data_IF_239883753115
#
_entry.id   IF_239883753115
#
_cell.length_a   1.000
_cell.length_b   1.000
_cell.length_c   1.000
_cell.angle_alpha   90.00
_cell.angle_beta   90.00
_cell.angle_gamma   90.00
#
_symmetry.space_group_name_H-M   'P 1'
#
loop_
_entity.id
_entity.type
_entity.pdbx_description
1 polymer ?
#
# COMPACT_ATOMS: atom_id res chain seq x y z
N UNK A 1 0.28 25.75 -8.02
CA UNK A 1 0.58 25.71 -6.39
C UNK A 1 2.21 24.21 -6.17
N UNK A 2 2.95 25.10 -4.99
CA UNK A 2 4.06 24.29 -4.95
C UNK A 2 4.09 22.70 -4.04
N UNK A 3 4.22 22.04 -4.70
CA UNK A 3 4.07 20.71 -4.05
C UNK A 3 4.77 20.35 -2.63
N UNK A 4 4.11 19.94 -1.66
CA UNK A 4 5.28 19.63 -0.39
C UNK A 4 5.26 18.17 -0.12
N UNK A 5 6.32 18.23 0.36
CA UNK A 5 6.82 16.66 1.12
C UNK A 5 7.04 17.02 2.49
N UNK A 6 6.19 16.04 3.55
CA UNK A 6 6.70 15.72 4.81
C UNK A 6 7.35 14.06 4.22
N UNK A 7 8.70 13.97 4.98
CA UNK A 7 8.68 12.25 5.04
C UNK A 7 9.86 12.26 6.88
N UNK A 8 8.68 10.73 6.78
CA UNK A 8 9.37 10.24 8.19
C UNK A 8 9.98 9.12 7.82
N UNK A 9 11.62 9.02 7.86
CA UNK A 9 12.12 8.45 7.51
C UNK A 9 12.51 8.04 9.22
N UNK A 10 12.75 6.63 9.37
CA UNK A 10 13.35 5.81 11.09
C UNK A 10 14.57 4.84 10.15
N UNK A 11 15.31 4.99 11.48
CA UNK A 11 16.44 3.81 11.13
C UNK A 11 16.96 3.92 12.66
N UNK A 12 17.22 2.34 13.23
CA UNK A 12 17.64 1.72 13.94
C UNK A 12 16.54 2.34 15.45
N UNK A 13 16.78 2.62 16.05
CA UNK A 13 15.42 2.96 17.45
C UNK A 13 15.04 4.87 17.27
N UNK A 14 15.15 5.64 16.21
CA UNK A 14 14.99 6.68 15.65
C UNK A 14 13.73 6.63 14.49
N UNK A 15 12.72 8.01 14.80
CA UNK A 15 12.49 8.86 13.68
C UNK A 15 12.99 10.24 13.32
N UNK A 16 13.09 10.57 12.15
CA UNK A 16 13.64 11.70 11.66
C UNK A 16 11.93 12.78 10.65
N UNK A 17 11.74 13.25 10.66
CA UNK A 17 10.95 14.24 10.29
C UNK A 17 11.81 15.26 8.99
N UNK A 18 11.55 15.12 7.37
CA UNK A 18 12.30 15.82 7.06
C UNK A 18 10.59 16.75 6.04
N UNK A 19 10.73 18.20 5.60
CA UNK A 19 9.97 18.57 4.60
C UNK A 19 11.10 19.17 3.42
N UNK A 20 10.23 19.30 2.57
CA UNK A 20 10.33 19.50 0.85
C UNK A 20 9.89 20.18 0.12
N UNK A 21 9.67 21.79 -0.30
CA UNK A 21 8.65 22.31 -0.68
C UNK A 21 9.48 22.74 -2.03
N UNK A 22 8.89 22.22 -3.30
CA UNK A 22 9.35 22.42 -4.27
C UNK A 22 10.48 21.03 -4.98
N UNK A 23 11.42 21.94 -5.91
CA UNK A 23 12.91 21.54 -5.59
C UNK A 23 13.82 21.67 -4.65
N UNK A 24 13.36 22.50 -3.65
CA UNK A 24 14.67 22.99 -2.60
C UNK A 24 15.34 21.80 -2.15
N UNK A 25 15.85 21.91 -1.05
CA UNK A 25 16.65 20.99 -0.67
C UNK A 25 16.01 20.62 0.53
N UNK A 26 15.81 19.21 0.97
CA UNK A 26 15.38 19.03 2.57
C UNK A 26 15.60 19.15 3.49
N UNK A 27 14.42 19.64 4.44
CA UNK A 27 14.74 20.48 5.91
C UNK A 27 14.69 19.39 6.75
N UNK A 28 15.81 19.41 7.92
CA UNK A 28 15.17 18.33 8.63
C UNK A 28 14.99 18.49 10.14
N UNK A 29 13.91 18.03 10.72
CA UNK A 29 14.09 18.10 12.43
C UNK A 29 15.18 17.34 12.55
N UNK A 30 15.20 17.55 14.45
CA UNK A 30 16.21 16.69 15.17
C UNK A 30 15.51 15.28 15.20
N UNK A 31 16.11 14.42 15.42
CA UNK A 31 15.77 13.01 15.90
C UNK A 31 15.25 12.70 16.59
N UNK A 32 14.16 12.22 17.09
CA UNK A 32 13.60 11.43 17.81
C UNK A 32 13.25 9.87 18.39
N UNK A 33 13.78 9.56 19.63
CA UNK A 33 13.16 7.91 20.02
C UNK A 33 12.32 7.66 19.89
N UNK A 34 12.35 6.51 18.82
CA UNK A 34 11.15 5.52 18.09
C UNK A 34 10.71 4.75 19.22
N UNK A 35 9.26 4.72 20.13
CA UNK A 35 8.65 4.06 20.73
C UNK A 35 7.57 3.33 19.86
N UNK A 36 7.33 2.18 19.98
CA UNK A 36 6.10 1.57 19.17
C UNK A 36 4.85 2.18 19.76
N UNK A 37 3.90 2.94 18.99
CA UNK A 37 2.85 3.37 19.93
C UNK A 37 1.81 2.74 20.75
N UNK A 38 1.84 1.68 19.97
CA UNK A 38 0.41 0.64 20.08
C UNK A 38 0.84 -0.59 20.54
N UNK A 39 0.38 -1.09 21.88
CA UNK A 39 0.46 -3.01 22.17
C UNK A 39 -0.22 -3.54 20.87
N UNK A 40 0.05 -4.92 21.34
CA UNK A 40 -0.60 -6.21 20.49
C UNK A 40 -1.92 -6.23 20.42
N UNK A 41 -2.30 -5.61 21.47
CA UNK A 41 -3.67 -6.08 21.72
C UNK A 41 -4.51 -4.84 20.94
N UNK A 42 -4.05 -3.58 20.87
CA UNK A 42 -4.36 -2.65 19.89
C UNK A 42 -4.44 -2.95 18.63
N UNK A 43 -2.97 -3.45 17.91
CA UNK A 43 -3.16 -4.08 16.55
C UNK A 43 -4.32 -4.49 16.46
N UNK A 44 -4.45 -6.13 17.48
CA UNK A 44 -5.48 -6.92 17.00
C UNK A 44 -6.96 -6.60 16.89
N UNK A 45 -7.07 -5.67 18.04
CA UNK A 45 -8.35 -5.06 18.32
C UNK A 45 -8.84 -4.32 16.69
N UNK A 46 -7.52 -3.38 16.22
CA UNK A 46 -7.61 -2.68 14.76
C UNK A 46 -8.17 -4.27 13.54
N UNK A 47 -7.00 -4.82 13.64
CA UNK A 47 -7.80 -6.08 12.66
C UNK A 47 -8.66 -6.52 12.62
N UNK A 48 -9.30 -6.97 14.35
CA UNK A 48 -10.72 -7.59 13.93
C UNK A 48 -11.64 -6.77 13.11
N UNK A 49 -11.57 -5.40 13.88
CA UNK A 49 -12.90 -4.31 13.47
C UNK A 49 -12.63 -3.74 11.47
N UNK A 50 -11.17 -4.03 10.82
CA UNK A 50 -11.17 -3.64 9.74
C UNK A 50 -11.45 -4.96 8.85
N UNK A 51 -11.20 -6.41 9.50
CA UNK A 51 -11.03 -7.66 9.11
C UNK A 51 -12.12 -8.87 9.03
N UNK A 52 -12.76 -8.64 10.31
CA UNK A 52 -13.65 -9.46 10.94
C UNK A 52 -14.90 -8.97 10.85
N UNK A 53 -15.13 -7.40 11.74
CA UNK A 53 -16.10 -6.95 11.97
C UNK A 53 -17.24 -6.53 10.56
N UNK A 54 -16.31 -6.30 9.20
CA UNK A 54 -17.40 -6.16 7.98
C UNK A 54 -17.88 -7.50 7.66
N UNK A 55 -17.47 -8.23 8.39
CA UNK A 55 -18.09 -9.40 7.76
C UNK A 55 -19.55 -9.80 7.70
N UNK A 56 -19.60 -9.46 8.95
CA UNK A 56 -21.06 -9.37 9.80
C UNK A 56 -21.13 -8.68 10.55
N UNK A 57 -21.57 -7.68 10.52
CA UNK A 57 -21.41 -6.31 11.57
C UNK A 57 -22.99 -5.69 11.93
N UNK A 58 -22.90 -6.82 13.10
CA UNK A 58 -24.24 -7.06 13.72
C UNK A 58 -24.32 -7.44 14.45
N UNK A 59 -25.29 -6.85 15.55
CA UNK A 59 -25.25 -7.92 16.97
C UNK A 59 -24.74 -7.21 18.37
N UNK A 60 -23.79 -8.60 19.11
CA UNK A 60 -23.06 -8.09 20.06
C UNK A 60 -21.55 -7.44 19.73
N UNK A 61 -21.51 -7.72 18.38
CA UNK A 61 -20.18 -6.86 17.64
C UNK A 61 -20.22 -5.69 17.55
N UNK A 62 -21.15 -4.91 17.70
CA UNK A 62 -21.75 -3.58 17.13
C UNK A 62 -21.30 -2.91 18.85
N UNK A 63 -21.28 -3.45 19.81
CA UNK A 63 -20.94 -2.55 21.05
C UNK A 63 -19.18 -2.79 21.07
N UNK A 64 -18.84 -3.92 20.29
CA UNK A 64 -16.74 -4.07 20.07
C UNK A 64 -16.11 -2.81 19.36
N UNK A 65 -17.21 -2.48 17.97
CA UNK A 65 -17.00 -2.23 16.99
C UNK A 65 -17.02 -0.43 17.51
N UNK A 66 -18.08 0.20 17.99
CA UNK A 66 -18.00 1.47 18.53
C UNK A 66 -17.09 1.97 19.56
N UNK A 67 -16.78 1.13 20.20
CA UNK A 67 -15.44 1.20 21.45
C UNK A 67 -14.20 1.08 20.51
N UNK A 68 -13.88 0.63 19.25
CA UNK A 68 -12.91 0.42 18.51
C UNK A 68 -12.81 2.20 17.60
N UNK A 69 -14.23 2.30 17.32
CA UNK A 69 -14.16 3.47 16.40
C UNK A 69 -13.93 4.94 17.34
N UNK A 70 -14.35 4.86 18.39
CA UNK A 70 -14.00 6.11 19.56
C UNK A 70 -12.88 5.93 19.63
N UNK A 71 -11.72 5.16 20.01
CA UNK A 71 -10.41 4.99 19.88
C UNK A 71 -9.38 5.24 18.54
N UNK A 72 -10.16 5.36 17.13
CA UNK A 72 -9.41 5.30 16.11
C UNK A 72 -8.75 7.14 16.29
N UNK A 73 -9.68 8.23 16.13
CA UNK A 73 -9.01 9.07 16.79
C UNK A 73 -7.61 9.30 17.37
N UNK A 74 -7.90 8.77 18.87
CA UNK A 74 -6.56 8.55 20.00
C UNK A 74 -5.59 8.05 19.24
N UNK A 75 -5.69 6.78 19.30
CA UNK A 75 -4.30 6.31 17.87
C UNK A 75 -4.09 7.09 17.04
N UNK A 76 -4.70 7.73 16.43
CA UNK A 76 -4.44 8.61 15.49
C UNK A 76 -3.54 9.93 15.95
N UNK A 77 -3.65 10.71 16.64
CA UNK A 77 -3.41 11.39 17.64
C UNK A 77 -2.24 11.23 18.48
N UNK A 78 -1.88 10.26 19.06
CA UNK A 78 -1.11 9.39 19.23
C UNK A 78 0.46 9.16 18.41
N UNK A 79 -0.36 9.06 16.96
CA UNK A 79 0.96 8.91 15.60
C UNK A 79 1.49 10.63 15.13
N UNK A 80 0.07 11.37 15.56
CA UNK A 80 0.55 12.83 14.97
C UNK A 80 1.61 13.28 15.82
N UNK A 81 1.38 12.87 17.99
CA UNK A 81 2.05 13.56 17.70
C UNK A 81 3.45 13.43 18.07
N UNK A 82 3.62 11.83 17.92
CA UNK A 82 4.92 10.85 17.82
C UNK A 82 5.91 11.77 16.80
N UNK A 83 5.43 11.75 15.25
CA UNK A 83 5.49 12.77 14.40
C UNK A 83 6.02 14.19 14.47
N UNK A 84 4.66 14.56 14.13
CA UNK A 84 4.93 16.10 14.02
C UNK A 84 4.81 16.76 15.67
N UNK A 85 4.54 16.62 16.39
CA UNK A 85 4.91 17.59 17.58
C UNK A 85 6.05 17.14 18.98
N UNK A 86 6.71 16.27 18.52
CA UNK A 86 7.76 15.57 19.21
C UNK A 86 9.21 16.93 19.55
N UNK A 87 9.01 17.45 18.04
CA UNK A 87 9.87 18.79 18.55
C UNK A 87 9.21 20.30 17.90
N UNK A 88 9.80 20.95 18.12
CA UNK A 88 9.34 22.55 17.91
C UNK A 88 9.38 22.55 16.14
N UNK A 89 10.43 21.75 16.01
CA UNK A 89 10.99 22.10 14.19
C UNK A 89 9.59 20.86 13.29
N UNK A 90 9.47 20.14 14.10
CA UNK A 90 8.60 19.04 13.52
C UNK A 90 6.98 19.66 13.07
N UNK A 91 6.64 20.85 14.77
CA UNK A 91 5.59 21.56 14.58
C UNK A 91 5.89 22.21 13.54
N UNK A 92 7.05 23.09 13.46
CA UNK A 92 6.90 24.24 11.58
C UNK A 92 6.73 23.80 10.78
N UNK A 93 7.68 22.07 10.83
CA UNK A 93 7.61 21.82 9.12
C UNK A 93 6.16 21.38 8.98
N UNK A 94 5.53 20.47 9.33
CA UNK A 94 4.05 20.57 9.20
C UNK A 94 3.19 21.74 8.91
N UNK A 95 2.58 22.43 9.74
CA UNK A 95 2.44 23.81 9.41
C UNK A 95 2.53 24.65 8.03
N UNK A 96 3.76 25.13 7.43
CA UNK A 96 4.48 25.06 6.30
C UNK A 96 4.03 24.50 5.20
N UNK A 97 3.60 22.86 5.67
CA UNK A 97 3.57 21.66 4.27
C UNK A 97 2.38 21.91 3.95
N UNK A 98 1.67 22.15 4.86
CA UNK A 98 0.02 22.25 5.12
C UNK A 98 -0.65 23.88 4.77
N UNK A 99 0.07 24.87 4.53
CA UNK A 99 -0.34 26.19 4.92
C UNK A 99 -1.23 26.40 4.02
N UNK A 100 -0.62 25.92 2.73
CA UNK A 100 -1.41 26.06 1.59
C UNK A 100 -2.90 25.24 0.88
N UNK A 101 -2.67 24.38 2.13
CA UNK A 101 -3.87 23.05 2.11
C UNK A 101 -3.24 21.40 1.76
N UNK A 102 -4.03 20.54 2.61
CA UNK A 102 -3.24 19.38 2.76
C UNK A 102 -3.23 18.79 1.26
N UNK A 103 -4.19 19.16 0.29
CA UNK A 103 -4.14 18.17 -1.20
C UNK A 103 -3.23 18.90 -1.73
N UNK A 104 -1.95 19.93 -1.59
CA UNK A 104 -0.84 20.49 -1.64
C UNK A 104 0.47 19.28 -0.91
N UNK A 105 0.14 18.51 -0.45
CA UNK A 105 1.47 18.07 0.73
C UNK A 105 1.46 16.45 0.28
N UNK A 106 2.39 16.00 0.12
CA UNK A 106 2.61 14.28 0.26
C UNK A 106 3.04 13.95 1.42
N UNK A 107 2.57 12.70 2.05
CA UNK A 107 3.65 12.08 3.04
C UNK A 107 4.09 10.81 2.93
N UNK A 108 5.30 10.50 3.01
CA UNK A 108 6.14 9.16 2.84
C UNK A 108 6.69 8.48 4.24
N UNK A 109 6.82 7.47 3.88
CA UNK A 109 7.27 6.89 5.37
C UNK A 109 7.81 6.19 4.71
N UNK A 110 9.25 6.81 4.57
CA UNK A 110 10.79 5.37 4.01
C UNK A 110 11.22 4.96 5.65
N UNK A 111 11.59 3.47 5.54
CA UNK A 111 11.75 2.42 6.54
C UNK A 111 12.31 0.92 6.13
N UNK A 112 12.79 0.35 6.36
CA UNK A 112 12.90 -0.92 6.39
C UNK A 112 12.80 -1.90 7.69
N UNK A 113 11.90 -1.49 8.94
CA UNK A 113 11.44 -2.03 9.47
C UNK A 113 9.94 -2.37 9.36
N UNK A 114 9.70 -3.19 9.64
CA UNK A 114 8.04 -3.73 8.87
C UNK A 114 7.04 -3.51 9.93
N UNK A 115 6.99 -3.41 11.68
CA UNK A 115 7.07 -3.07 12.48
C UNK A 115 6.58 -1.22 12.13
N UNK A 116 7.17 -0.49 11.70
CA UNK A 116 7.17 0.72 11.51
C UNK A 116 6.20 0.71 10.15
N UNK A 117 6.69 0.17 9.18
CA UNK A 117 5.82 -0.07 7.99
C UNK A 117 4.31 -0.46 8.06
N UNK A 118 4.10 -1.31 9.20
CA UNK A 118 2.57 -1.93 9.17
C UNK A 118 1.74 -1.08 10.80
N UNK A 119 2.59 -0.02 10.53
CA UNK A 119 1.72 0.68 11.31
C UNK A 119 0.72 1.20 10.72
N UNK A 120 -0.77 1.80 11.27
CA UNK A 120 -1.73 2.45 10.59
C UNK A 120 -1.62 3.68 10.21
N UNK A 121 -0.84 4.08 9.16
CA UNK A 121 -0.64 5.50 9.49
C UNK A 121 -2.13 6.61 8.65
N UNK A 122 -2.55 5.51 7.76
CA UNK A 122 -3.76 6.40 7.44
C UNK A 122 -4.79 7.10 8.53
N UNK A 123 -4.76 6.80 9.74
CA UNK A 123 -5.05 6.90 10.93
C UNK A 123 -4.65 8.13 11.60
N UNK A 124 -3.60 9.01 11.27
CA UNK A 124 -2.83 10.31 11.53
C UNK A 124 -3.75 11.46 11.47
N UNK A 125 -4.46 11.94 12.93
CA UNK A 125 -5.37 12.65 13.35
C UNK A 125 -4.36 14.10 13.87
N UNK A 126 -5.29 15.08 13.48
CA UNK A 126 -4.57 16.38 13.92
C UNK A 126 -6.29 16.48 14.61
N UNK A 127 -5.81 17.67 15.44
CA UNK A 127 -7.53 18.61 16.09
C UNK A 127 -7.55 19.27 14.88
N UNK A 128 -7.23 19.75 14.00
CA UNK A 128 -6.98 21.13 13.38
C UNK A 128 -7.67 20.47 12.14
N UNK A 129 -6.97 19.40 11.85
CA UNK A 129 -6.92 19.50 10.62
C UNK A 129 -8.19 17.73 10.04
N UNK A 130 -8.49 17.07 11.35
CA UNK A 130 -8.80 15.72 11.60
C UNK A 130 -7.92 14.66 10.83
N UNK A 131 -8.59 13.65 10.38
CA UNK A 131 -7.62 12.64 9.23
C UNK A 131 -7.44 12.98 8.55
N UNK A 132 -5.89 13.01 8.37
CA UNK A 132 -4.99 13.61 7.05
C UNK A 132 -4.93 12.83 5.97
N UNK A 133 -5.03 11.69 6.05
CA UNK A 133 -5.32 10.59 4.69
C UNK A 133 -5.55 10.98 3.66
N UNK A 134 -6.60 11.11 3.89
CA UNK A 134 -8.11 11.75 2.35
C UNK A 134 -8.25 12.99 2.03
N UNK A 135 -7.18 13.91 2.71
CA UNK A 135 -7.20 14.93 2.65
C UNK A 135 -5.59 15.46 1.91
N UNK A 136 -4.41 15.04 2.00
CA UNK A 136 -3.26 15.07 1.60
C UNK A 136 -3.54 14.61 0.15
N UNK A 137 -2.59 15.12 -0.74
CA UNK A 137 -2.20 15.12 -2.09
C UNK A 137 -1.74 13.74 -2.32
N UNK A 138 -0.65 13.09 -1.61
CA UNK A 138 -0.81 11.38 -1.60
C UNK A 138 0.08 11.18 -0.21
N UNK A 139 -0.16 9.77 0.03
CA UNK A 139 0.17 8.75 1.35
C UNK A 139 0.93 7.88 0.59
N UNK A 140 1.99 7.26 0.87
CA UNK A 140 2.81 6.21 0.48
C UNK A 140 3.86 5.71 1.68
N UNK A 141 4.03 4.54 1.46
CA UNK A 141 5.46 3.84 2.72
C UNK A 141 6.57 2.76 1.22
N UNK A 142 7.66 2.96 1.38
CA UNK A 142 8.47 2.57 0.77
C UNK A 142 9.85 2.84 1.48
N UNK A 143 10.56 1.13 1.10
CA UNK A 143 11.92 0.92 1.74
C UNK A 143 13.02 1.82 1.81
N UNK A 144 14.10 1.76 2.67
CA UNK A 144 14.89 2.62 2.58
C UNK A 144 16.52 2.21 1.82
N UNK A 145 16.80 3.25 0.67
CA UNK A 145 17.79 3.04 -0.45
C UNK A 145 16.99 2.27 -1.97
N UNK A 146 15.63 2.02 -1.99
CA UNK A 146 15.04 2.15 -3.26
C UNK A 146 14.32 3.52 -4.57
N UNK A 147 15.11 4.38 -4.59
CA UNK A 147 15.10 4.88 -4.94
C UNK A 147 13.94 3.89 -6.31
N UNK A 148 13.00 4.42 -6.77
CA UNK A 148 12.07 4.56 -8.00
C UNK A 148 12.76 5.24 -8.96
N UNK A 149 13.44 4.36 -9.13
CA UNK A 149 14.58 4.17 -10.78
C UNK A 149 14.15 3.51 -12.30
N UNK A 150 13.28 3.17 -12.07
CA UNK A 150 12.50 2.81 -13.25
C UNK A 150 12.43 4.02 -13.67
N UNK A 151 12.96 4.58 -14.74
CA UNK A 151 12.34 5.23 -15.49
C UNK A 151 10.76 4.70 -16.54
N UNK A 152 9.70 5.47 -16.30
CA UNK A 152 9.15 5.46 -17.14
C UNK A 152 8.97 5.35 -18.50
N UNK A 153 8.52 4.05 -18.83
CA UNK A 153 8.80 4.20 -20.12
C UNK A 153 7.81 5.13 -21.20
N UNK A 154 8.25 5.72 -22.18
CA UNK A 154 7.52 6.17 -23.28
C UNK A 154 6.21 6.22 -23.49
N UNK A 155 5.46 6.06 -22.70
CA UNK A 155 4.04 5.60 -22.32
C UNK A 155 3.06 6.31 -23.16
N UNK A 156 1.72 6.03 -23.97
CA UNK A 156 1.14 6.27 -24.77
C UNK A 156 0.33 7.25 -23.87
N UNK A 157 -0.18 8.82 -23.93
CA UNK A 157 -0.76 9.39 -22.99
C UNK A 157 -2.18 9.50 -23.17
N UNK A 158 -2.46 9.14 -24.01
CA UNK A 158 -3.59 9.03 -25.17
C UNK A 158 -4.59 7.39 -24.98
N UNK A 159 -3.93 6.55 -24.37
CA UNK A 159 -4.54 5.14 -23.74
C UNK A 159 -4.21 5.03 -22.54
N UNK A 160 -4.42 4.12 -21.86
CA UNK A 160 -4.30 3.34 -20.74
C UNK A 160 -4.95 1.72 -20.80
N UNK A 161 -3.20 1.31 -20.61
CA UNK A 161 -3.49 0.11 -21.19
C UNK A 161 -3.69 -0.70 -19.34
N UNK A 162 -4.62 -1.93 -19.55
CA UNK A 162 -5.05 -2.08 -18.09
C UNK A 162 -4.40 -3.86 -18.49
N UNK A 163 -4.14 -4.37 -17.81
CA UNK A 163 -3.72 -6.11 -18.12
C UNK A 163 -4.55 -6.21 -16.02
N UNK A 164 -5.77 -7.20 -16.51
CA UNK A 164 -6.84 -7.71 -15.48
C UNK A 164 -6.56 -8.97 -15.20
N UNK A 165 -5.79 -9.31 -14.06
CA UNK A 165 -5.81 -11.06 -13.68
C UNK A 165 -6.61 -11.19 -12.66
N UNK A 166 -7.81 -12.42 -12.90
CA UNK A 166 -8.47 -12.69 -12.13
C UNK A 166 -8.25 -14.02 -11.55
N UNK A 167 -8.00 -14.60 -10.81
CA UNK A 167 -7.59 -16.09 -10.48
C UNK A 167 -8.31 -16.38 -9.65
N UNK A 168 -9.39 -17.71 -9.39
CA UNK A 168 -10.32 -18.05 -8.98
C UNK A 168 -10.45 -19.71 -8.46
N UNK A 169 -8.98 -20.04 -7.96
CA UNK A 169 -8.90 -21.27 -8.22
C UNK A 169 -9.47 -22.03 -7.06
N UNK A 170 -10.40 -21.56 -6.51
CA UNK A 170 -11.41 -22.55 -5.27
C UNK A 170 -12.69 -22.39 -5.95
N UNK A 171 -13.30 -21.45 -6.61
CA UNK A 171 -14.56 -21.74 -7.23
C UNK A 171 -15.43 -21.16 -6.20
N UNK A 172 -16.68 -21.57 -5.83
CA UNK A 172 -18.00 -21.00 -5.30
C UNK A 172 -17.40 -20.54 -3.54
N UNK A 173 -16.41 -20.94 -3.18
CA UNK A 173 -15.08 -20.35 -2.02
C UNK A 173 -14.77 -19.44 -1.87
N UNK A 174 -14.42 -18.92 -3.25
CA UNK A 174 -14.01 -17.58 -3.57
C UNK A 174 -14.96 -16.48 -3.74
N UNK A 175 -14.49 -15.16 -3.18
CA UNK A 175 -15.31 -13.96 -3.40
C UNK A 175 -15.39 -13.48 -4.84
N UNK A 176 -16.85 -13.94 -5.45
CA UNK A 176 -17.39 -13.28 -6.47
C UNK A 176 -16.32 -12.56 -7.49
N UNK A 177 -15.54 -12.82 -8.41
CA UNK A 177 -15.08 -11.55 -9.22
C UNK A 177 -15.76 -10.53 -9.83
N UNK A 178 -17.16 -10.61 -9.60
CA UNK A 178 -17.89 -9.36 -9.83
C UNK A 178 -18.08 -8.47 -8.84
N UNK A 179 -17.72 -8.38 -8.37
CA UNK A 179 -16.96 -7.62 -6.70
C UNK A 179 -16.29 -6.37 -7.17
N UNK A 180 -15.42 -6.95 -8.07
CA UNK A 180 -14.19 -6.01 -8.54
C UNK A 180 -13.98 -5.42 -9.56
N UNK A 181 -14.46 -6.57 -10.53
CA UNK A 181 -14.92 -5.93 -11.72
C UNK A 181 -16.29 -5.18 -12.19
N UNK A 182 -17.03 -5.16 -11.73
CA UNK A 182 -17.89 -4.14 -12.22
C UNK A 182 -17.51 -3.02 -11.09
N UNK A 183 -17.07 -2.56 -10.40
CA UNK A 183 -16.51 -1.06 -9.51
C UNK A 183 -15.83 -0.49 -10.70
N UNK A 184 -14.73 -1.61 -11.19
CA UNK A 184 -13.59 -1.00 -11.89
C UNK A 184 -14.10 -0.33 -13.40
N UNK A 185 -15.13 -1.65 -14.08
CA UNK A 185 -15.26 -1.20 -15.31
C UNK A 185 -16.59 -0.02 -14.97
N UNK A 186 -17.29 0.39 -13.92
CA UNK A 186 -17.91 1.60 -13.86
C UNK A 186 -16.71 2.68 -13.78
N UNK A 187 -15.82 2.62 -12.58
CA UNK A 187 -15.17 3.91 -12.83
C UNK A 187 -14.72 4.27 -14.00
N UNK A 188 -14.12 3.38 -14.89
CA UNK A 188 -13.22 3.60 -16.04
C UNK A 188 -14.47 4.10 -17.23
N UNK A 189 -15.71 3.83 -16.95
CA UNK A 189 -16.89 4.62 -17.92
C UNK A 189 -16.77 5.59 -18.52
N UNK A 190 -16.25 6.76 -17.85
CA UNK A 190 -16.01 8.12 -17.91
C UNK A 190 -15.11 8.63 -19.27
N UNK A 191 -14.08 7.42 -18.92
CA UNK A 191 -12.72 7.47 -20.35
C UNK A 191 -12.57 6.38 -20.66
N UNK A 192 -13.84 5.17 -21.12
CA UNK A 192 -14.08 4.11 -21.77
C UNK A 192 -13.07 3.93 -23.39
N UNK A 193 -13.19 5.24 -23.93
CA UNK A 193 -12.25 5.44 -25.13
C UNK A 193 -11.14 5.20 -25.42
N UNK A 194 -10.63 5.96 -24.14
CA UNK A 194 -9.08 5.98 -24.19
C UNK A 194 -8.44 4.35 -23.24
N UNK A 195 -9.25 3.39 -22.91
CA UNK A 195 -9.06 2.18 -22.03
C UNK A 195 -9.10 1.49 -22.86
N UNK A 196 -8.14 0.45 -23.00
CA UNK A 196 -7.64 -0.85 -23.25
C UNK A 196 -7.90 -1.76 -21.85
N UNK A 197 -8.27 -2.47 -21.58
CA UNK A 197 -8.58 -3.47 -20.55
C UNK A 197 -8.63 -5.08 -21.09
N UNK A 198 -7.84 -5.40 -20.84
CA UNK A 198 -7.41 -6.98 -20.83
C UNK A 198 -7.58 -7.70 -20.31
N UNK A 199 -8.25 -8.47 -19.80
CA UNK A 199 -8.44 -9.68 -18.93
C UNK A 199 -7.77 -11.13 -19.42
N UNK A 200 -7.16 -11.49 -18.41
CA UNK A 200 -6.47 -12.60 -18.93
C UNK A 200 -6.71 -14.05 -18.68
N UNK A 201 -6.33 -14.66 -19.77
CA UNK A 201 -7.12 -15.80 -20.07
C UNK A 201 -6.09 -17.13 -20.33
N UNK A 202 -5.74 -17.98 -19.84
CA UNK A 202 -6.29 -18.53 -18.35
C UNK A 202 -5.49 -17.38 -18.00
N UNK A 203 -5.84 -17.28 -16.23
CA UNK A 203 -5.23 -16.12 -15.22
C UNK A 203 -4.13 -17.25 -14.64
N UNK A 204 -2.89 -18.17 -15.38
CA UNK A 204 -2.15 -18.69 -14.77
C UNK A 204 -0.84 -17.64 -14.83
N UNK A 205 0.38 -18.51 -14.37
CA UNK A 205 1.60 -17.77 -14.63
C UNK A 205 2.25 -17.80 -15.94
N UNK A 206 2.01 -19.11 -16.17
CA UNK A 206 2.87 -19.22 -17.70
C UNK A 206 2.22 -18.42 -18.98
N UNK A 207 0.68 -17.97 -18.93
CA UNK A 207 -0.03 -17.17 -19.17
C UNK A 207 0.12 -15.37 -19.43
N UNK A 208 0.32 -14.98 -18.25
CA UNK A 208 0.97 -13.75 -17.35
C UNK A 208 2.53 -13.86 -17.99
N UNK A 209 3.32 -14.45 -17.79
CA UNK A 209 4.78 -13.79 -18.36
C UNK A 209 4.84 -14.24 -19.70
N UNK A 210 4.38 -14.98 -20.49
CA UNK A 210 3.59 -14.93 -21.72
C UNK A 210 3.04 -13.50 -22.56
N UNK A 211 2.38 -13.28 -21.81
CA UNK A 211 1.41 -11.81 -22.30
C UNK A 211 2.34 -10.30 -21.80
N UNK A 212 3.13 -10.74 -21.02
CA UNK A 212 3.76 -9.78 -20.68
C UNK A 212 5.40 -9.32 -21.27
N UNK A 213 5.54 -10.38 -21.71
CA UNK A 213 6.77 -10.47 -22.61
C UNK A 213 6.11 -10.49 -24.35
N UNK A 214 5.53 -10.48 -24.36
CA UNK A 214 4.79 -10.18 -25.68
C UNK A 214 3.98 -8.60 -25.75
N UNK A 215 4.09 -8.08 -25.15
CA UNK A 215 3.50 -6.54 -24.53
C UNK A 215 4.42 -6.07 -23.62
N UNK A 216 5.98 -6.30 -23.75
CA UNK A 216 6.91 -5.39 -23.15
C UNK A 216 6.80 -3.43 -22.82
N UNK A 217 6.85 -3.31 -21.84
CA UNK A 217 6.51 -1.54 -21.98
C UNK A 217 4.97 -1.03 -22.15
N UNK A 218 3.66 -2.44 -22.86
CA UNK A 218 2.64 -1.66 -23.22
C UNK A 218 1.75 -1.43 -21.79
N UNK A 219 1.49 -2.26 -21.01
CA UNK A 219 0.78 -2.17 -19.75
C UNK A 219 1.47 -0.98 -18.68
N UNK A 220 0.36 0.04 -18.55
CA UNK A 220 0.60 1.07 -17.72
C UNK A 220 0.30 0.19 -16.13
N UNK A 221 -0.89 -0.56 -15.73
CA UNK A 221 -1.18 -1.32 -14.60
C UNK A 221 -1.04 -2.63 -15.15
N UNK A 222 -0.85 -3.47 -14.21
CA UNK A 222 -1.48 -5.02 -13.96
C UNK A 222 -2.26 -4.49 -12.59
N UNK A 223 -3.28 -4.90 -12.65
CA UNK A 223 -4.46 -5.31 -11.58
C UNK A 223 -4.40 -6.59 -11.71
N UNK A 224 -4.13 -7.53 -10.38
CA UNK A 224 -4.56 -8.56 -9.98
C UNK A 224 -5.22 -8.64 -8.35
N UNK A 225 -6.90 -9.54 -9.06
CA UNK A 225 -7.91 -10.10 -8.09
C UNK A 225 -7.52 -10.99 -7.72
N UNK A 226 -7.36 -11.35 -6.42
CA UNK A 226 -7.02 -13.12 -6.29
C UNK A 226 -6.65 -13.23 -4.97
N UNK A 227 -6.05 -14.74 -4.36
CA UNK A 227 -5.59 -14.85 -3.45
C UNK A 227 -4.57 -14.28 -2.52
N UNK A 228 -4.12 -13.76 -1.75
CA UNK A 228 -2.76 -13.61 -1.37
C UNK A 228 -2.49 -14.50 0.36
N UNK A 229 -0.87 -14.82 0.64
CA UNK A 229 -0.90 -14.70 1.54
C UNK A 229 0.20 -14.30 2.08
N UNK A 230 0.92 -14.36 3.40
CA UNK A 230 2.07 -13.89 3.86
C UNK A 230 2.50 -15.01 4.24
N UNK A 231 3.52 -15.92 3.63
CA UNK A 231 4.66 -17.01 4.16
C UNK A 231 5.32 -16.69 5.19
N UNK A 232 5.48 -17.30 6.32
CA UNK A 232 6.57 -16.44 7.14
C UNK A 232 7.04 -18.21 7.63
N UNK A 233 6.81 -19.15 7.29
CA UNK A 233 7.43 -20.16 6.94
C UNK A 233 8.64 -20.94 6.22
N UNK A 234 7.84 -20.30 4.69
CA UNK A 234 9.13 -20.35 3.71
C UNK A 234 10.06 -19.17 3.33
N UNK A 235 11.43 -18.83 4.53
CA UNK A 235 12.24 -18.12 4.07
C UNK A 235 12.72 -18.58 2.99
N UNK A 236 13.53 -17.21 2.39
CA UNK A 236 14.30 -16.90 1.01
C UNK A 236 15.20 -16.59 1.72
N UNK A 237 16.69 -16.73 1.19
CA UNK A 237 17.91 -16.26 1.78
C UNK A 237 17.62 -15.34 0.60
N UNK A 238 18.05 -13.81 1.16
CA UNK A 238 18.38 -12.58 0.18
C UNK A 238 19.75 -12.34 0.84
N UNK A 239 20.69 -11.42 -0.21
CA UNK A 239 21.59 -10.73 0.39
C UNK A 239 21.53 -9.92 1.44
N UNK A 240 20.09 -9.55 2.19
CA UNK A 240 19.79 -8.98 3.10
C UNK A 240 19.34 -9.66 4.61
N UNK A 241 19.22 -11.12 4.20
CA UNK A 241 18.60 -12.15 5.68
C UNK A 241 17.27 -12.92 5.21
N UNK A 242 17.20 -13.77 5.91
CA UNK A 242 15.81 -14.45 5.82
C UNK A 242 14.77 -13.54 6.30
N UNK A 243 13.61 -13.86 5.00
CA UNK A 243 12.60 -12.91 5.67
C UNK A 243 11.11 -13.93 4.95
N UNK A 244 10.31 -13.66 5.78
CA UNK A 244 9.05 -14.08 5.14
C UNK A 244 8.58 -13.59 3.83
N UNK A 245 7.98 -14.31 3.16
CA UNK A 245 7.43 -13.77 1.83
C UNK A 245 6.19 -13.61 1.60
N UNK A 246 5.54 -12.84 1.04
CA UNK A 246 4.42 -12.56 0.41
C UNK A 246 4.35 -13.21 -1.07
N UNK A 247 2.97 -14.08 -0.89
CA UNK A 247 2.64 -15.24 -2.27
C UNK A 247 1.18 -14.60 -2.79
N UNK A 248 0.93 -14.19 -3.94
CA UNK A 248 -0.07 -14.63 -5.00
C UNK A 248 -0.25 -16.54 -5.22
N UNK A 249 -1.85 -16.56 -5.32
CA UNK A 249 -2.38 -17.83 -5.90
C UNK A 249 -3.27 -17.44 -7.27
N UNK A 250 -2.47 -17.77 -8.39
CA UNK A 250 -2.84 -18.08 -9.93
C UNK A 250 -3.56 -19.38 -9.86
N UNK A 251 -4.13 -19.69 -11.41
CA UNK A 251 -4.83 -20.79 -11.07
C UNK A 251 -3.46 -21.39 -12.65
N UNK A 252 -3.69 -22.65 -12.31
CA UNK A 252 -2.59 -23.37 -13.55
C UNK A 252 -3.55 -23.60 -14.41
N UNK A 253 -3.36 -24.53 -15.39
CA UNK A 253 -3.83 -25.00 -16.89
C UNK A 253 -5.01 -25.70 -16.45
N UNK A 254 -5.23 -26.55 -15.62
CA UNK A 254 -6.60 -27.30 -14.82
C UNK A 254 -7.23 -26.24 -14.21
N UNK A 255 -7.09 -24.93 -13.84
CA UNK A 255 -7.42 -24.39 -13.00
C UNK A 255 -7.98 -24.64 -10.87
N UNK A 256 -6.61 -24.94 -10.85
CA UNK A 256 -5.86 -25.71 -9.30
C UNK A 256 -4.95 -24.50 -8.88
N UNK A 257 -4.94 -23.71 -7.51
CA UNK A 257 -4.16 -23.09 -7.67
C UNK A 257 -3.06 -23.48 -7.36
N UNK A 258 -1.92 -22.36 -8.17
CA UNK A 258 -0.61 -22.35 -8.19
C UNK A 258 0.20 -20.92 -7.35
N UNK A 259 0.74 -21.16 -6.46
CA UNK A 259 1.44 -20.40 -5.54
C UNK A 259 2.80 -19.64 -6.84
N UNK A 260 2.39 -18.53 -6.28
CA UNK A 260 3.81 -17.60 -6.87
C UNK A 260 4.31 -17.00 -5.93
N UNK A 261 5.91 -16.74 -5.55
CA UNK A 261 6.21 -15.56 -4.55
C UNK A 261 6.14 -13.94 -5.33
N UNK A 262 6.40 -13.00 -4.57
CA UNK A 262 6.05 -11.49 -4.97
C UNK A 262 7.14 -11.28 -5.36
N UNK A 263 8.79 -11.81 -5.47
CA UNK A 263 9.56 -11.72 -6.21
C UNK A 263 9.59 -12.30 -7.51
N UNK A 264 9.04 -13.24 -7.60
CA UNK A 264 8.97 -14.16 -9.00
C UNK A 264 8.01 -12.74 -9.97
N UNK A 265 6.61 -12.08 -9.18
CA UNK A 265 5.83 -11.12 -9.89
C UNK A 265 6.71 -9.80 -10.19
N UNK A 266 7.53 -9.52 -9.08
CA UNK A 266 8.06 -8.19 -9.05
C UNK A 266 8.76 -8.09 -10.45
N UNK A 267 9.99 -9.75 -10.43
CA UNK A 267 11.05 -9.56 -11.88
C UNK A 267 9.89 -9.50 -13.01
N UNK A 268 8.86 -10.20 -13.24
CA UNK A 268 8.06 -10.09 -14.85
C UNK A 268 7.89 -8.77 -14.50
N UNK A 269 6.59 -8.01 -14.15
CA UNK A 269 6.66 -6.61 -13.66
C UNK A 269 8.10 -5.25 -13.99
N UNK A 270 9.07 -5.73 -13.37
CA UNK A 270 10.27 -5.32 -14.03
C UNK A 270 10.66 -5.83 -15.31
N UNK A 271 10.68 -6.52 -15.71
CA UNK A 271 11.50 -6.92 -17.17
C UNK A 271 10.84 -6.28 -18.31
N UNK A 272 9.60 -6.77 -17.57
CA UNK A 272 8.17 -5.98 -18.64
C UNK A 272 8.02 -4.50 -18.74
N UNK A 273 8.52 -3.72 -18.37
CA UNK A 273 8.42 -2.28 -17.38
C UNK A 273 6.52 -2.15 -17.43
N UNK A 274 6.06 -2.27 -16.11
CA UNK A 274 5.19 -1.88 -16.00
C UNK A 274 5.43 -1.49 -14.51
N UNK A 275 4.92 -0.12 -14.86
CA UNK A 275 4.89 0.54 -13.45
C UNK A 275 4.21 0.60 -12.44
N UNK A 276 2.82 0.46 -12.70
CA UNK A 276 1.88 0.13 -11.24
C UNK A 276 1.57 -1.16 -10.92
N UNK A 277 1.54 -1.63 -10.22
CA UNK A 277 0.49 -2.90 -9.53
C UNK A 277 -0.37 -2.99 -8.57
N UNK A 278 -1.50 -3.21 -8.76
CA UNK A 278 -2.64 -2.83 -7.86
C UNK A 278 -2.90 -3.96 -7.29
N UNK A 279 -2.94 -4.55 -5.93
CA UNK A 279 -2.82 -5.88 -5.35
C UNK A 279 -4.47 -6.07 -4.81
N UNK A 280 -5.77 -6.55 -5.08
CA UNK A 280 -6.46 -6.79 -4.36
C UNK A 280 -6.32 -8.42 -3.70
N UNK A 281 -5.67 -8.89 -2.89
CA UNK A 281 -5.33 -9.44 -2.16
C UNK A 281 -5.25 -9.43 -1.33
N UNK A 282 -5.73 -10.49 -0.04
CA UNK A 282 -5.71 -10.59 1.58
C UNK A 282 -4.20 -10.38 2.23
N UNK A 283 -4.04 -9.71 3.11
CA UNK A 283 -2.68 -9.26 3.22
C UNK A 283 -1.44 -8.51 2.42
N UNK A 284 -2.15 -7.80 1.11
CA UNK A 284 -1.64 -7.42 0.07
C UNK A 284 -0.60 -5.92 0.97
N UNK A 285 -1.27 -5.30 1.81
CA UNK A 285 -0.55 -4.17 2.86
C UNK A 285 0.58 -4.73 3.86
N UNK A 286 0.77 -5.94 4.02
CA UNK A 286 1.89 -6.14 4.78
C UNK A 286 2.80 -6.52 4.79
N UNK A 287 3.57 -5.17 5.63
CA UNK A 287 5.36 -4.92 4.82
C UNK A 287 5.74 -6.14 5.63
N UNK A 288 5.92 -7.57 6.12
CA UNK A 288 6.78 -8.56 6.91
C UNK A 288 6.19 -8.28 8.76
N UNK A 289 6.78 -9.52 8.98
CA UNK A 289 6.60 -9.73 10.72
C UNK A 289 8.56 -9.19 11.34
N UNK A 290 8.26 -8.81 12.36
CA UNK A 290 9.49 -8.56 13.17
C UNK A 290 10.11 -9.54 14.06
N UNK A 291 11.18 -10.28 13.70
CA UNK A 291 11.51 -11.84 14.84
C UNK A 291 11.78 -11.34 16.32
#
# INVERSE_FOLDING_TARGET
MVKNWLRINHQSDRIQLSWQRGQAAPRFAPEVPFQHPFDEKTLTDLRWYLEDYLRFPYGIADQRAAKIEQKLQQWGQQLFELVFRSTDKGREFFQEATREGLDCCELSITTDNPAVLNLPWELLYSPDEQFLAPSLAGMYRSLSGQSTKAALPDMPNDQLNILLVIARPYGERDINFKTIARPLLAALQPIRQQVNLKVLRPPSVAQFEAELNAKKGFYHIVHFDGHGSFNTTQIVQTQYGETGQGVLVFEDQQGNPETVTAREIAQYLTDCRVPIFVLNACKSGQAGEEE
#
